data_IF_805297724925
#
_entry.id   IF_805297724925
#
_cell.length_a   1.000
_cell.length_b   1.000
_cell.length_c   1.000
_cell.angle_alpha   90.00
_cell.angle_beta   90.00
_cell.angle_gamma   90.00
#
_symmetry.space_group_name_H-M   'P 1'
#
loop_
_entity.id
_entity.type
_entity.pdbx_description
1 polymer ?
#
# COMPACT_ATOMS: atom_id res chain seq x y z
N UNK A 1 -29.48 38.74 -22.92
CA UNK A 1 -28.39 38.51 -23.03
C UNK A 1 -27.78 37.97 -21.95
N UNK A 2 -28.06 37.22 -21.38
CA UNK A 2 -27.50 36.66 -19.42
C UNK A 2 -27.46 35.22 -19.86
N UNK A 3 -27.81 34.61 -20.38
CA UNK A 3 -27.37 33.09 -20.06
C UNK A 3 -26.21 32.44 -20.68
N UNK A 4 -26.17 32.89 -21.50
CA UNK A 4 -24.30 32.70 -22.48
C UNK A 4 -22.98 33.01 -21.93
N UNK A 5 -23.37 34.04 -21.20
CA UNK A 5 -21.96 34.48 -20.07
C UNK A 5 -21.69 33.65 -19.06
N UNK A 6 -22.79 33.10 -18.35
CA UNK A 6 -23.35 32.25 -17.10
C UNK A 6 -22.35 30.94 -17.39
N UNK A 7 -22.84 30.36 -18.15
CA UNK A 7 -22.79 28.75 -18.74
C UNK A 7 -21.00 28.83 -18.84
N UNK A 8 -20.33 30.26 -19.71
CA UNK A 8 -18.91 30.20 -20.19
C UNK A 8 -17.84 30.52 -18.68
N UNK A 9 -18.67 30.53 -17.82
CA UNK A 9 -18.17 30.92 -16.25
C UNK A 9 -18.15 29.58 -15.70
N UNK A 10 -18.79 28.38 -15.64
CA UNK A 10 -19.38 27.38 -14.84
C UNK A 10 -18.00 26.13 -15.49
N UNK A 11 -18.27 26.81 -16.74
CA UNK A 11 -17.05 25.50 -17.60
C UNK A 11 -15.68 25.74 -17.26
N UNK A 12 -15.48 27.18 -17.61
CA UNK A 12 -14.09 27.53 -16.86
C UNK A 12 -13.49 27.20 -15.37
N UNK A 13 -14.34 26.78 -14.33
CA UNK A 13 -14.35 26.87 -12.78
C UNK A 13 -14.04 25.33 -13.03
N UNK A 14 -14.81 24.73 -13.79
CA UNK A 14 -14.89 22.83 -13.81
C UNK A 14 -13.17 22.83 -14.25
N UNK A 15 -12.68 23.17 -15.24
CA UNK A 15 -11.36 23.16 -15.77
C UNK A 15 -10.38 23.09 -14.63
N UNK A 16 -10.14 24.23 -13.46
CA UNK A 16 -9.32 24.52 -12.92
C UNK A 16 -8.97 23.38 -11.53
N UNK A 17 -10.31 22.72 -11.42
CA UNK A 17 -9.78 21.75 -10.37
C UNK A 17 -9.73 20.52 -11.11
N UNK A 18 -9.43 20.12 -12.16
CA UNK A 18 -9.14 18.94 -12.75
C UNK A 18 -7.09 18.30 -12.89
N UNK A 19 -6.55 20.24 -13.07
CA UNK A 19 -5.02 19.80 -13.15
C UNK A 19 -4.45 20.10 -11.82
N UNK A 20 -4.44 19.92 -10.67
CA UNK A 20 -3.82 19.92 -9.63
C UNK A 20 -3.27 18.69 -9.14
N UNK A 21 -3.98 17.20 -9.56
CA UNK A 21 -3.77 15.99 -9.34
C UNK A 21 -3.01 15.50 -10.04
N UNK A 22 -2.92 16.00 -11.47
CA UNK A 22 -1.98 15.51 -12.50
C UNK A 22 -0.29 15.87 -12.51
N UNK A 23 -0.14 17.01 -11.70
CA UNK A 23 1.18 16.98 -11.82
C UNK A 23 1.98 16.35 -10.19
N UNK A 24 0.45 15.81 -9.49
CA UNK A 24 1.59 15.24 -7.88
C UNK A 24 2.06 13.74 -8.67
N UNK A 25 1.06 13.15 -9.57
CA UNK A 25 1.41 11.66 -10.37
C UNK A 25 2.08 11.20 -10.97
N UNK A 26 2.41 12.81 -12.26
CA UNK A 26 4.01 12.33 -12.68
C UNK A 26 5.03 13.00 -12.61
N UNK A 27 5.19 14.13 -11.21
CA UNK A 27 6.11 13.69 -10.29
C UNK A 27 6.48 12.49 -9.53
N UNK A 28 5.57 11.93 -9.18
CA UNK A 28 5.52 10.81 -8.42
C UNK A 28 6.48 9.35 -9.37
N UNK A 29 5.74 9.57 -10.57
CA UNK A 29 6.00 8.64 -11.50
C UNK A 29 7.92 8.65 -12.52
N UNK A 30 7.97 10.30 -12.63
CA UNK A 30 9.35 10.29 -12.32
C UNK A 30 10.63 10.44 -11.19
N UNK A 31 10.04 10.41 -10.42
CA UNK A 31 10.97 9.97 -9.10
C UNK A 31 11.06 8.67 -9.18
N UNK A 32 9.83 7.70 -8.86
CA UNK A 32 10.24 6.23 -8.96
C UNK A 32 10.74 5.75 -9.89
N UNK A 33 10.31 6.25 -11.29
CA UNK A 33 11.09 5.94 -12.72
C UNK A 33 12.95 6.22 -12.86
N UNK A 34 13.29 7.34 -11.85
CA UNK A 34 15.10 7.99 -11.26
C UNK A 34 15.38 7.01 -10.61
N UNK A 35 14.84 6.92 -9.58
CA UNK A 35 15.55 5.88 -8.18
C UNK A 35 15.19 4.65 -7.40
N UNK A 36 14.30 4.09 -8.85
CA UNK A 36 13.89 3.29 -8.52
C UNK A 36 14.69 1.33 -8.17
N UNK A 37 15.87 1.68 -8.54
CA UNK A 37 17.32 0.89 -8.14
C UNK A 37 17.44 1.00 -6.54
N UNK A 38 17.78 2.12 -6.61
CA UNK A 38 17.93 2.61 -5.08
C UNK A 38 16.89 2.47 -3.99
N UNK A 39 16.08 2.39 -4.48
CA UNK A 39 14.31 2.20 -4.01
C UNK A 39 14.52 0.56 -3.48
N UNK A 40 14.10 0.40 -4.40
CA UNK A 40 14.13 -1.23 -4.29
C UNK A 40 15.34 -2.25 -3.72
N UNK A 41 16.34 -1.69 -3.04
CA UNK A 41 17.61 -2.14 -2.38
C UNK A 41 16.86 -1.98 -1.04
N UNK A 42 17.12 -0.36 -0.95
CA UNK A 42 16.39 0.07 0.43
C UNK A 42 15.18 -0.92 0.95
N UNK A 43 13.61 -1.28 0.06
CA UNK A 43 12.63 -1.88 0.76
C UNK A 43 13.26 -3.28 0.92
N UNK A 44 14.25 -3.61 0.11
CA UNK A 44 14.43 -5.38 0.57
C UNK A 44 15.29 -5.31 1.73
N UNK A 45 15.95 -4.55 2.36
CA UNK A 45 16.74 -4.11 3.26
C UNK A 45 15.93 -3.73 4.51
N UNK A 46 14.90 -3.04 4.78
CA UNK A 46 14.05 -2.96 5.26
C UNK A 46 12.91 -4.18 5.60
N UNK A 47 12.71 -4.92 4.33
CA UNK A 47 12.16 -6.65 4.68
C UNK A 47 12.77 -7.60 5.55
N UNK A 48 13.95 -7.60 4.96
CA UNK A 48 15.40 -8.79 5.52
C UNK A 48 15.40 -8.29 7.28
N UNK A 49 15.43 -7.20 7.54
CA UNK A 49 15.68 -6.57 9.05
C UNK A 49 14.82 -6.67 9.68
N UNK A 50 13.34 -6.57 9.10
CA UNK A 50 11.72 -6.84 10.08
C UNK A 50 12.07 -8.31 10.34
N UNK A 51 12.22 -9.06 9.23
CA UNK A 51 11.99 -10.59 9.27
C UNK A 51 12.74 -11.24 9.78
N UNK A 52 14.46 -10.72 10.29
CA UNK A 52 15.28 -11.10 11.03
C UNK A 52 15.10 -11.84 12.34
N UNK A 53 13.71 -11.13 13.08
CA UNK A 53 13.16 -11.57 14.91
C UNK A 53 12.82 -12.16 14.65
N UNK A 54 11.70 -12.08 13.72
CA UNK A 54 10.31 -12.96 13.23
C UNK A 54 10.27 -14.58 13.05
N UNK A 55 11.92 -15.20 12.90
CA UNK A 55 11.97 -16.71 12.46
C UNK A 55 11.49 -17.58 13.42
N UNK A 56 11.51 -17.29 14.28
CA UNK A 56 10.68 -18.31 15.62
C UNK A 56 9.92 -17.41 16.60
N UNK A 57 9.06 -18.23 17.30
CA UNK A 57 8.27 -17.09 19.03
C UNK A 57 9.24 -17.16 19.83
N UNK A 58 10.03 -17.98 19.94
CA UNK A 58 10.94 -17.62 21.11
C UNK A 58 12.13 -16.43 20.91
N UNK A 59 12.45 -16.23 19.52
CA UNK A 59 13.49 -14.75 18.74
C UNK A 59 12.34 -13.72 18.83
N UNK A 60 11.35 -14.26 18.52
CA UNK A 60 10.21 -12.70 18.45
C UNK A 60 10.30 -11.92 19.70
N UNK A 61 9.94 -13.17 20.94
CA UNK A 61 9.17 -12.46 21.87
C UNK A 61 10.62 -11.95 22.92
N UNK A 62 12.16 -12.40 22.69
CA UNK A 62 12.93 -11.74 23.40
C UNK A 62 13.50 -10.72 22.80
N UNK A 63 12.97 -10.46 21.55
CA UNK A 63 12.86 -8.88 20.67
C UNK A 63 12.36 -8.39 20.57
N UNK A 64 10.77 -7.99 21.45
CA UNK A 64 10.07 -7.66 20.94
C UNK A 64 9.88 -6.19 21.38
N UNK A 65 10.59 -5.78 21.51
CA UNK A 65 11.28 -4.17 21.84
C UNK A 65 11.67 -3.29 20.61
N UNK A 66 12.94 -4.48 19.95
CA UNK A 66 13.28 -4.22 19.20
C UNK A 66 12.68 -4.49 17.56
N UNK A 67 11.45 -5.37 18.40
CA UNK A 67 10.62 -5.04 16.58
C UNK A 67 9.63 -4.48 16.51
N UNK A 68 9.34 -3.85 17.78
CA UNK A 68 8.16 -2.68 17.64
C UNK A 68 9.12 -1.46 17.13
N UNK A 69 10.23 -1.27 17.83
CA UNK A 69 11.00 0.12 17.35
C UNK A 69 11.16 -0.06 15.61
N UNK A 70 11.50 -0.94 14.78
CA UNK A 70 11.54 -1.62 13.78
C UNK A 70 10.29 -1.37 12.93
N UNK A 71 8.86 -1.52 13.15
CA UNK A 71 7.42 -1.54 12.45
C UNK A 71 7.82 0.23 12.98
N UNK A 72 7.69 0.81 13.69
CA UNK A 72 7.49 2.11 14.06
C UNK A 72 8.67 3.09 12.62
N UNK A 73 9.66 2.73 12.78
CA UNK A 73 10.67 3.11 11.72
C UNK A 73 10.50 2.64 10.47
N UNK A 74 10.13 1.71 10.26
CA UNK A 74 9.86 1.10 8.78
C UNK A 74 8.36 1.49 8.53
N UNK A 75 7.23 1.91 9.00
CA UNK A 75 5.92 2.10 9.20
C UNK A 75 6.28 4.08 8.74
N UNK A 76 6.90 5.01 9.28
CA UNK A 76 7.49 6.16 9.04
C UNK A 76 8.08 6.54 7.52
N UNK A 77 8.79 5.46 7.56
CA UNK A 77 9.72 5.50 6.36
C UNK A 77 8.90 4.84 4.91
N UNK A 78 7.94 4.34 5.13
CA UNK A 78 6.96 3.92 4.25
C UNK A 78 6.23 4.85 4.11
N UNK A 79 5.38 5.71 4.82
CA UNK A 79 4.91 6.90 4.16
C UNK A 79 5.47 7.83 3.75
N UNK A 80 6.50 8.00 4.11
CA UNK A 80 7.65 9.05 3.23
C UNK A 80 7.69 8.51 1.64
N UNK A 81 8.11 7.23 1.63
CA UNK A 81 8.02 6.76 0.19
C UNK A 81 6.85 6.76 -0.88
N UNK A 82 5.77 6.32 0.44
CA UNK A 82 4.44 6.52 -0.64
C UNK A 82 3.86 7.80 -0.98
N UNK A 83 4.29 9.04 0.11
CA UNK A 83 4.50 10.42 -0.36
C UNK A 83 5.15 11.10 -1.56
N UNK A 84 6.57 10.62 -1.60
CA UNK A 84 7.19 10.72 -2.43
C UNK A 84 7.52 10.24 -3.91
N UNK A 85 6.97 9.10 -3.80
CA UNK A 85 7.01 7.82 -5.32
C UNK A 85 5.64 7.31 -5.42
N UNK A 86 5.07 7.08 -4.58
CA UNK A 86 3.56 6.22 -4.61
C UNK A 86 3.66 5.11 -4.16
N UNK A 87 2.88 4.26 -4.03
CA UNK A 87 3.29 3.21 -3.37
C UNK A 87 4.23 2.05 -4.13
N UNK A 88 5.24 1.46 -3.69
CA UNK A 88 5.98 0.72 -4.38
C UNK A 88 5.70 -0.54 -4.56
N UNK A 89 4.79 -1.50 -5.55
CA UNK A 89 3.83 -2.03 -5.83
C UNK A 89 5.01 -2.83 -6.71
N UNK A 90 5.10 -4.15 -6.06
CA UNK A 90 6.29 -5.25 -6.93
C UNK A 90 6.10 -5.25 -8.85
N UNK A 91 4.88 -5.25 -8.87
CA UNK A 91 5.06 -4.68 -10.54
C UNK A 91 5.47 -3.35 -11.14
N UNK A 92 5.40 -2.57 -10.41
CA UNK A 92 6.51 -1.28 -10.42
C UNK A 92 7.99 -1.02 -10.44
N UNK A 93 8.61 -2.10 -10.24
CA UNK A 93 9.80 -2.31 -10.36
C UNK A 93 10.37 -3.01 -11.56
N UNK A 94 11.14 -3.23 -12.59
CA UNK A 94 11.39 -3.57 -14.00
C UNK A 94 12.82 -4.51 -13.32
N UNK A 95 12.27 -5.46 -12.37
CA UNK A 95 13.55 -6.39 -11.68
C UNK A 95 13.34 -7.64 -13.02
N UNK A 96 14.36 -7.77 -13.62
CA UNK A 96 15.07 -9.13 -14.52
C UNK A 96 15.71 -10.04 -13.81
N UNK A 97 14.70 -10.44 -12.67
CA UNK A 97 15.30 -11.44 -12.03
C UNK A 97 14.28 -12.20 -10.88
N UNK A 98 15.14 -13.33 -10.43
CA UNK A 98 13.62 -14.02 -9.85
C UNK A 98 13.32 -13.81 -7.91
N UNK A 99 13.89 -12.56 -7.67
CA UNK A 99 13.82 -11.74 -6.54
C UNK A 99 12.39 -11.90 -6.41
N UNK A 100 11.69 -12.16 -5.85
CA UNK A 100 10.39 -12.07 -5.88
C UNK A 100 9.83 -11.35 -4.47
N UNK A 101 10.40 -9.78 -4.50
CA UNK A 101 9.70 -9.38 -3.02
C UNK A 101 8.36 -8.80 -3.20
N UNK A 102 8.01 -8.62 -2.18
CA UNK A 102 6.86 -7.56 -2.05
C UNK A 102 6.60 -6.81 -1.39
N UNK A 103 6.63 -5.21 -1.29
CA UNK A 103 6.58 -4.50 -0.51
C UNK A 103 5.72 -4.26 0.44
N UNK A 104 4.17 -5.05 -0.04
CA UNK A 104 3.46 -4.72 1.12
C UNK A 104 3.25 -5.80 2.28
N UNK A 105 4.55 -6.44 2.40
CA UNK A 105 4.32 -7.23 3.60
C UNK A 105 5.42 -6.52 4.87
N UNK A 106 5.89 -5.49 4.24
CA UNK A 106 6.31 -4.22 5.74
C UNK A 106 5.07 -3.81 6.32
N UNK A 107 3.97 -3.30 5.52
CA UNK A 107 2.87 -2.86 6.14
C UNK A 107 1.99 -3.84 6.59
N UNK A 108 2.24 -4.97 6.32
CA UNK A 108 1.05 -6.24 7.32
C UNK A 108 1.81 -5.80 8.56
N UNK A 109 3.02 -5.52 9.14
CA UNK A 109 3.38 -5.23 10.60
C UNK A 109 3.55 -3.71 10.89
N UNK A 110 2.61 -2.88 10.23
CA UNK A 110 3.08 -1.33 10.09
C UNK A 110 2.59 -1.06 11.81
N UNK A 111 2.95 -0.13 12.56
CA UNK A 111 3.14 0.10 13.98
C UNK A 111 1.53 0.74 13.81
N UNK A 112 0.01 0.44 14.55
CA UNK A 112 -0.97 0.79 14.97
C UNK A 112 -1.34 2.06 14.90
N UNK A 113 -0.43 3.09 15.65
CA UNK A 113 -0.34 4.34 15.52
C UNK A 113 -0.63 5.24 14.35
N UNK A 114 -0.47 5.06 13.29
CA UNK A 114 -0.27 4.85 12.13
C UNK A 114 -0.85 4.80 11.04
N UNK A 115 -1.90 3.77 11.35
CA UNK A 115 -3.37 2.99 11.17
C UNK A 115 -4.35 3.77 10.34
N UNK A 116 -5.07 4.94 10.48
CA UNK A 116 -5.36 5.93 9.94
C UNK A 116 -4.72 6.77 8.26
N UNK A 117 -3.42 7.71 9.01
CA UNK A 117 -2.67 7.74 8.02
C UNK A 117 -2.16 7.01 7.06
N UNK A 118 -2.26 5.47 7.31
CA UNK A 118 -2.00 4.79 6.21
C UNK A 118 -3.17 4.05 5.42
N UNK A 119 -4.24 3.99 5.79
CA UNK A 119 -5.66 4.03 5.20
C UNK A 119 -5.55 4.95 4.31
N UNK A 120 -5.70 6.22 4.67
CA UNK A 120 -6.01 7.15 3.50
C UNK A 120 -4.82 7.35 2.84
N UNK A 121 -3.64 7.08 2.57
CA UNK A 121 -2.43 7.10 1.35
C UNK A 121 -2.91 5.91 0.74
N UNK A 122 -3.18 4.95 1.51
CA UNK A 122 -3.19 3.34 0.65
C UNK A 122 -4.48 3.43 -0.55
N UNK A 123 -5.81 4.11 0.35
CA UNK A 123 -7.06 4.67 -0.57
C UNK A 123 -6.64 5.45 -1.78
N UNK A 124 -5.96 6.12 -1.67
CA UNK A 124 -5.29 7.42 -3.33
C UNK A 124 -4.66 6.35 -4.42
N UNK A 125 -3.32 5.81 -3.23
CA UNK A 125 -2.53 5.23 -4.20
C UNK A 125 -3.15 3.52 -5.04
N UNK A 126 -4.35 3.25 -4.30
CA UNK A 126 -5.39 1.79 -4.60
C UNK A 126 -6.33 3.02 -6.21
N UNK A 127 -6.78 3.65 -5.83
CA UNK A 127 -7.53 4.47 -6.86
C UNK A 127 -6.59 5.14 -8.25
N UNK A 128 -5.54 5.40 -7.62
CA UNK A 128 -4.37 5.61 -8.83
C UNK A 128 -3.66 4.41 -9.28
N UNK A 129 -4.20 2.89 -8.93
CA UNK A 129 -3.19 1.90 -9.41
C UNK A 129 -2.44 1.66 -9.37
N UNK A 130 -1.74 2.24 -8.41
CA UNK A 130 -0.21 1.59 -7.75
C UNK A 130 -0.33 0.82 -6.83
N UNK A 131 -1.18 0.01 -6.21
CA UNK A 131 -1.11 -0.95 -5.36
C UNK A 131 -2.37 -2.06 -5.93
N UNK A 132 -2.52 -3.14 -5.72
CA UNK A 132 -3.18 -4.04 -6.50
C UNK A 132 -4.11 -4.39 -5.71
N UNK A 133 -5.83 -4.95 -6.24
CA UNK A 133 -6.97 -4.33 -4.73
C UNK A 133 -6.23 -5.43 -3.66
N UNK A 134 -5.85 -6.60 -4.19
CA UNK A 134 -5.63 -7.35 -3.31
C UNK A 134 -4.46 -7.34 -2.46
N UNK A 135 -3.38 -6.33 -2.42
CA UNK A 135 -2.50 -6.18 -1.38
C UNK A 135 -3.13 -4.96 -0.90
N UNK A 136 -3.72 -4.10 -1.39
CA UNK A 136 -4.94 -3.12 -0.36
C UNK A 136 -5.48 -4.01 0.73
N UNK A 137 -6.16 -5.12 0.36
CA UNK A 137 -7.23 -5.82 1.16
C UNK A 137 -6.25 -6.33 2.55
N UNK A 138 -5.51 -6.87 1.84
CA UNK A 138 -4.36 -7.54 2.92
C UNK A 138 -3.90 -6.92 3.89
N UNK A 139 -3.48 -5.55 3.55
CA UNK A 139 -2.97 -4.57 4.47
C UNK A 139 -3.89 -3.81 5.19
N UNK A 140 -4.87 -3.54 4.91
CA UNK A 140 -6.22 -2.71 5.11
C UNK A 140 -6.77 -3.47 6.13
N UNK A 141 -7.12 -5.77 6.09
CA UNK A 141 -7.30 -5.89 7.05
C UNK A 141 -5.96 -6.14 8.38
N UNK A 142 -4.95 -6.00 7.75
CA UNK A 142 -3.97 -6.10 9.43
C UNK A 142 -3.99 -4.54 10.25
N UNK A 143 -3.71 -3.39 9.50
CA UNK A 143 -4.34 -1.96 10.17
C UNK A 143 -5.32 -2.15 10.73
N UNK A 144 -6.78 -2.83 10.52
CA UNK A 144 -7.96 -3.17 11.23
C UNK A 144 -8.16 -4.05 12.36
N UNK A 145 -6.54 -4.57 12.45
CA UNK A 145 -6.17 -5.47 14.19
C UNK A 145 -6.58 -7.24 13.31
N UNK A 146 -6.93 -7.03 11.87
CA UNK A 146 -6.94 -8.41 11.67
C UNK A 146 -8.39 -8.99 11.71
N UNK A 147 -9.39 -7.97 12.13
CA UNK A 147 -10.79 -8.12 12.45
C UNK A 147 -11.75 -8.99 11.16
N UNK A 148 -12.36 -9.80 11.06
CA UNK A 148 -13.21 -10.47 9.95
C UNK A 148 -11.94 -11.44 9.15
N UNK A 149 -12.59 -11.53 7.69
CA UNK A 149 -11.69 -11.71 6.63
C UNK A 149 -11.39 -11.22 5.76
N UNK A 150 -10.32 -10.86 5.02
CA UNK A 150 -9.64 -10.12 4.14
C UNK A 150 -10.83 -9.62 3.40
N UNK A 151 -11.29 -8.84 2.36
CA UNK A 151 -12.03 -8.35 1.48
C UNK A 151 -11.05 -8.51 0.21
N UNK A 152 -10.50 -9.55 0.01
CA UNK A 152 -9.87 -9.43 -1.52
C UNK A 152 -10.69 -10.05 -2.78
N UNK A 153 -10.38 -9.42 -4.01
CA UNK A 153 -11.06 -9.08 -5.39
C UNK A 153 -11.04 -10.62 -5.36
N UNK A 154 -12.33 -11.22 -5.94
CA UNK A 154 -12.18 -12.35 -7.06
C UNK A 154 -12.27 -13.27 -5.71
N UNK A 155 -12.78 -13.07 -4.14
CA UNK A 155 -12.56 -14.05 -3.35
C UNK A 155 -14.13 -14.62 -3.72
N UNK A 156 -14.43 -16.19 -3.74
CA UNK A 156 -15.39 -16.68 -3.68
C UNK A 156 -15.70 -17.17 -1.95
N UNK A 157 -16.37 -16.69 -1.22
CA UNK A 157 -17.17 -17.20 0.36
C UNK A 157 -17.61 -18.29 0.44
N UNK A 158 -17.13 -19.59 0.83
CA UNK A 158 -18.07 -20.65 0.93
C UNK A 158 -17.91 -20.56 2.60
N UNK A 159 -19.43 -21.15 3.01
CA UNK A 159 -19.63 -21.30 4.41
C UNK A 159 -19.55 -22.99 4.28
N UNK A 160 -18.71 -23.56 5.49
CA UNK A 160 -18.68 -24.75 5.14
C UNK A 160 -19.89 -25.32 6.58
N UNK A 161 -20.46 -26.47 6.32
CA UNK A 161 -21.23 -27.21 7.46
C UNK A 161 -21.29 -27.13 8.73
N UNK A 162 -19.99 -26.47 9.26
CA UNK A 162 -19.49 -26.73 10.54
C UNK A 162 -19.76 -25.27 11.30
N UNK A 163 -20.18 -23.95 10.25
CA UNK A 163 -20.09 -22.76 10.30
C UNK A 163 -18.90 -22.14 10.51
N UNK A 164 -18.02 -22.78 9.87
CA UNK A 164 -16.78 -22.14 9.45
C UNK A 164 -16.80 -21.33 8.04
N UNK A 165 -15.40 -20.24 8.11
CA UNK A 165 -15.91 -19.74 6.22
C UNK A 165 -14.56 -20.10 5.61
N UNK A 166 -14.28 -20.75 4.57
CA UNK A 166 -13.02 -20.91 3.57
C UNK A 166 -13.65 -20.04 2.20
N UNK A 167 -12.85 -18.99 2.18
CA UNK A 167 -12.10 -18.36 1.38
C UNK A 167 -11.83 -19.30 -0.16
N UNK A 168 -12.12 -18.80 -1.63
CA UNK A 168 -11.45 -19.74 -2.30
C UNK A 168 -10.86 -18.20 -3.16
N UNK A 169 -9.72 -18.24 -3.07
CA UNK A 169 -9.15 -17.46 -4.51
C UNK A 169 -9.36 -18.43 -5.71
N UNK A 170 -9.88 -17.86 -6.96
CA UNK A 170 -9.42 -17.81 -8.37
C UNK A 170 -7.96 -17.12 -8.82
N UNK A 171 -6.91 -18.54 -8.82
CA UNK A 171 -5.31 -18.04 -9.00
C UNK A 171 -5.94 -17.45 -10.40
N UNK A 172 -5.15 -16.23 -10.43
CA UNK A 172 -4.60 -15.26 -11.62
C UNK A 172 -3.30 -16.02 -12.33
#
# INVERSE_FOLDING_TARGET
MCITRILFILFAVCSFFICSGQNTDERKALLFSRDSVKLFKELQTMAVTDQQYRKSTETFHKHISEVNGIDSINTTRMIEIINTYGFPSAHRFKTKGKEHFTPHIILVHADQQFADTLWKLLLIEKEAGRISPNEYAHIDWHLKGRHGIPQFEGGKVKKRKNGSTRVKFTSF
#
